data_IF_586198344099
#
_entry.id   IF_586198344099
#
_cell.length_a   1.000
_cell.length_b   1.000
_cell.length_c   1.000
_cell.angle_alpha   90.00
_cell.angle_beta   90.00
_cell.angle_gamma   90.00
#
_symmetry.space_group_name_H-M   'P 1'
#
loop_
_entity.id
_entity.type
_entity.pdbx_description
1 polymer ?
#
# COMPACT_ATOMS: atom_id res chain seq x y z
N UNK A 1 29.23 9.25 3.12
CA UNK A 1 28.99 8.05 3.84
C UNK A 1 27.50 8.82 4.69
N UNK A 2 26.32 8.45 4.66
CA UNK A 2 25.25 8.43 5.03
C UNK A 2 23.76 9.49 4.27
N UNK A 3 23.57 8.58 3.44
CA UNK A 3 21.81 8.49 2.55
C UNK A 3 21.17 8.76 3.50
N UNK A 4 20.37 10.02 3.57
CA UNK A 4 19.59 9.96 4.74
C UNK A 4 18.11 9.40 4.32
N UNK A 5 18.14 8.37 5.08
CA UNK A 5 17.10 7.24 4.99
C UNK A 5 15.76 7.78 5.28
N UNK A 6 15.91 8.89 6.14
CA UNK A 6 14.48 9.53 6.53
C UNK A 6 13.49 10.02 5.72
N UNK A 7 13.81 10.12 4.16
CA UNK A 7 13.07 11.09 3.71
C UNK A 7 12.09 10.39 2.34
N UNK A 8 12.19 9.37 3.07
CA UNK A 8 11.02 8.19 2.20
C UNK A 8 9.65 9.01 2.95
N UNK A 9 9.27 10.23 2.02
CA UNK A 9 8.32 11.00 2.34
C UNK A 9 6.59 10.56 2.85
N UNK A 10 6.41 10.90 3.78
CA UNK A 10 4.89 10.57 4.76
C UNK A 10 3.69 10.19 3.44
N UNK A 11 3.98 10.68 2.83
CA UNK A 11 2.92 10.76 1.27
C UNK A 11 2.61 9.25 0.55
N UNK A 12 4.25 8.49 0.87
CA UNK A 12 3.27 7.15 0.00
C UNK A 12 3.04 6.17 1.00
N UNK A 13 3.17 6.00 1.98
CA UNK A 13 2.90 5.49 2.77
C UNK A 13 1.57 5.18 3.64
N UNK A 14 0.92 6.44 2.92
CA UNK A 14 -1.00 6.20 2.63
C UNK A 14 -1.19 5.67 1.67
N UNK A 15 -0.56 5.22 0.42
CA UNK A 15 -0.84 4.40 -0.85
C UNK A 15 -0.59 3.14 -0.38
N UNK A 16 -1.75 2.48 -1.06
CA UNK A 16 -1.85 0.58 -1.12
C UNK A 16 -0.97 0.34 -2.25
N UNK A 17 0.28 -0.35 -2.47
CA UNK A 17 0.80 -0.67 -3.12
C UNK A 17 -0.11 -1.70 -3.96
N UNK A 18 -0.63 -1.96 -4.94
CA UNK A 18 -1.63 -3.05 -5.21
C UNK A 18 -0.99 -3.63 -6.51
N UNK A 19 0.52 -3.15 -6.80
CA UNK A 19 1.54 -3.93 -7.56
C UNK A 19 2.52 -4.81 -6.82
N UNK A 20 2.54 -4.60 -5.24
CA UNK A 20 3.46 -5.39 -4.45
C UNK A 20 2.56 -6.67 -3.64
N UNK A 21 2.61 -7.84 -3.87
CA UNK A 21 1.89 -9.16 -3.60
C UNK A 21 1.51 -9.75 -2.32
N UNK A 22 2.51 -8.88 -1.10
CA UNK A 22 2.75 -9.17 -0.30
C UNK A 22 1.53 -7.74 0.88
N UNK A 23 1.63 -6.73 -0.10
CA UNK A 23 0.92 -5.22 0.35
C UNK A 23 -0.67 -5.99 0.19
N UNK A 24 -0.85 -6.11 -0.77
CA UNK A 24 -2.23 -6.83 -1.48
C UNK A 24 -2.76 -7.55 -0.19
N UNK A 25 -1.69 -8.81 0.17
CA UNK A 25 -2.04 -9.89 1.17
C UNK A 25 -2.59 -8.99 2.61
N UNK A 26 -1.31 -8.38 3.08
CA UNK A 26 -1.40 -8.03 4.16
C UNK A 26 -2.83 -6.64 4.36
N UNK A 27 -2.78 -6.10 3.23
CA UNK A 27 -4.19 -5.46 3.21
C UNK A 27 -5.63 -5.92 3.39
N UNK A 28 -5.97 -7.10 2.32
CA UNK A 28 -6.67 -8.30 1.86
C UNK A 28 -7.27 -9.07 3.73
N UNK A 29 -5.84 -9.10 4.16
CA UNK A 29 -6.24 -9.98 5.56
C UNK A 29 -6.85 -8.85 6.21
N UNK A 30 -6.39 -7.32 6.35
CA UNK A 30 -6.38 -6.44 7.37
C UNK A 30 -7.95 -5.91 7.34
N UNK A 31 -8.43 -5.70 5.76
CA UNK A 31 -9.56 -5.15 5.68
C UNK A 31 -10.46 -6.11 5.42
N UNK A 32 -10.25 -7.59 5.56
CA UNK A 32 -10.89 -8.34 5.06
C UNK A 32 -11.73 -8.98 3.92
N UNK A 33 -10.94 -8.14 2.76
CA UNK A 33 -11.84 -7.60 1.16
C UNK A 33 -10.65 -8.58 -0.04
N UNK A 34 -11.41 -8.92 -0.92
CA UNK A 34 -10.92 -9.40 -2.02
C UNK A 34 -9.59 -8.62 -2.46
N UNK A 35 -8.79 -8.96 -3.25
CA UNK A 35 -7.80 -8.64 -4.35
C UNK A 35 -8.71 -7.65 -5.28
N UNK A 36 -9.29 -7.36 -5.85
CA UNK A 36 -10.01 -6.93 -6.44
C UNK A 36 -10.63 -5.29 -5.72
N UNK A 37 -11.45 -6.01 -4.39
CA UNK A 37 -12.57 -4.97 -3.84
C UNK A 37 -11.51 -4.03 -3.17
N UNK A 38 -9.82 -4.25 -3.01
CA UNK A 38 -8.90 -3.22 -2.18
C UNK A 38 -8.46 -2.56 -3.78
N UNK A 39 -8.10 -3.24 -5.05
CA UNK A 39 -7.50 -2.54 -6.02
C UNK A 39 -8.72 -1.20 -6.44
N UNK A 40 -10.22 -1.43 -6.56
CA UNK A 40 -11.30 -0.77 -6.55
C UNK A 40 -11.00 0.28 -5.80
N UNK A 41 -10.94 0.39 -4.31
CA UNK A 41 -10.87 1.00 -3.44
C UNK A 41 -9.95 2.00 -3.13
N UNK A 42 -8.18 1.19 -3.81
CA UNK A 42 -7.39 2.17 -4.02
C UNK A 42 -7.37 3.65 -5.25
N UNK A 43 -8.25 2.31 -6.43
CA UNK A 43 -8.60 3.29 -7.46
C UNK A 43 -9.81 4.29 -7.20
N UNK A 44 -10.17 4.30 -6.29
CA UNK A 44 -11.68 5.26 -5.88
C UNK A 44 -10.83 6.79 -5.53
N UNK A 45 -9.88 6.44 -4.53
CA UNK A 45 -9.41 8.00 -3.88
C UNK A 45 -8.54 8.57 -4.94
#
# INVERSE_FOLDING_TARGET
MSDNTQDRGQQDRSRINVHEDYEVRHWTEALGVSKEELEKAVKAV
#
